data_IF_633537136557
#
_entry.id   IF_633537136557
#
_cell.length_a   1.000
_cell.length_b   1.000
_cell.length_c   1.000
_cell.angle_alpha   90.00
_cell.angle_beta   90.00
_cell.angle_gamma   90.00
#
_symmetry.space_group_name_H-M   'P 1'
#
loop_
_entity.id
_entity.type
_entity.pdbx_description
1 polymer ?
#
# COMPACT_ATOMS: atom_id res chain seq x y z
N UNK A 1 5.55 -13.00 38.09
CA UNK A 1 4.25 -12.62 36.95
C UNK A 1 4.65 -11.35 36.29
N UNK A 2 4.95 -10.57 37.19
CA UNK A 2 5.28 -9.26 36.57
C UNK A 2 6.28 -9.37 35.65
N UNK A 3 7.62 -9.81 35.53
CA UNK A 3 8.29 -10.15 34.64
C UNK A 3 7.96 -10.89 33.65
N UNK A 4 7.00 -11.82 33.29
CA UNK A 4 6.39 -12.20 32.61
C UNK A 4 5.30 -11.64 31.55
N UNK A 5 4.70 -10.98 32.19
CA UNK A 5 3.57 -10.00 31.34
C UNK A 5 4.43 -9.11 30.27
N UNK A 6 5.75 -8.21 31.11
CA UNK A 6 6.58 -7.57 30.30
C UNK A 6 7.45 -8.02 29.16
N UNK A 7 8.16 -9.30 29.14
CA UNK A 7 8.18 -10.32 28.11
C UNK A 7 7.59 -10.49 26.98
N UNK A 8 6.12 -10.90 27.71
CA UNK A 8 5.25 -10.84 26.65
C UNK A 8 5.21 -9.64 25.31
N UNK A 9 5.00 -8.65 26.23
CA UNK A 9 4.38 -7.35 25.82
C UNK A 9 5.61 -6.81 24.50
N UNK A 10 6.88 -6.88 25.29
CA UNK A 10 7.82 -7.03 24.14
C UNK A 10 7.78 -7.35 23.10
N UNK A 11 7.96 -8.86 23.53
CA UNK A 11 7.81 -9.97 22.03
C UNK A 11 6.73 -9.51 21.27
N UNK A 12 5.52 -9.58 21.63
CA UNK A 12 4.35 -9.01 21.17
C UNK A 12 4.90 -7.34 20.24
N UNK A 13 5.27 -6.80 20.78
CA UNK A 13 5.45 -5.55 20.39
C UNK A 13 6.26 -5.07 19.27
N UNK A 14 7.30 -6.51 19.62
CA UNK A 14 8.39 -6.71 18.28
C UNK A 14 7.84 -7.37 17.24
N UNK A 15 6.74 -8.31 17.25
CA UNK A 15 6.42 -9.43 16.19
C UNK A 15 5.51 -8.49 14.87
N UNK A 16 4.99 -7.39 15.97
CA UNK A 16 3.82 -6.84 15.23
C UNK A 16 4.13 -5.91 15.05
N UNK A 17 5.43 -5.35 15.24
CA UNK A 17 6.08 -4.01 14.32
C UNK A 17 5.79 -2.56 15.08
N UNK A 18 5.30 -2.84 16.32
CA UNK A 18 5.00 -1.70 16.96
C UNK A 18 6.53 -0.18 17.18
N UNK A 19 5.85 0.83 16.51
CA UNK A 19 7.03 1.90 16.48
C UNK A 19 7.15 1.95 15.12
N UNK A 20 7.25 0.47 14.46
CA UNK A 20 7.93 0.55 13.15
C UNK A 20 7.25 0.64 11.98
N UNK A 21 6.05 -0.09 11.97
CA UNK A 21 4.60 0.49 11.38
C UNK A 21 3.38 1.77 11.72
N UNK A 22 3.25 2.52 11.45
CA UNK A 22 2.45 3.76 11.83
C UNK A 22 1.33 2.95 12.15
N UNK A 23 0.82 2.12 11.32
CA UNK A 23 -0.86 1.17 11.31
C UNK A 23 -1.17 0.91 12.33
N UNK A 24 0.78 0.16 12.88
CA UNK A 24 0.27 -0.67 14.26
C UNK A 24 0.52 0.28 15.25
N UNK A 25 -0.92 0.02 16.18
CA UNK A 25 -1.05 0.71 17.59
C UNK A 25 -0.77 -0.24 18.71
N UNK A 26 0.28 0.28 19.56
CA UNK A 26 -0.06 -0.78 21.07
C UNK A 26 -0.05 0.44 22.09
N UNK A 27 -1.21 0.25 22.23
CA UNK A 27 -1.58 1.55 23.80
C UNK A 27 -1.22 0.85 25.28
N UNK A 28 -0.88 1.60 26.38
CA UNK A 28 -0.71 0.66 27.50
C UNK A 28 -1.74 1.68 28.65
N UNK A 29 -2.33 0.90 28.78
CA UNK A 29 -3.99 1.36 29.94
C UNK A 29 -3.12 0.65 31.17
N UNK A 30 -4.52 1.17 31.88
CA UNK A 30 -4.70 0.43 33.71
C UNK A 30 -6.40 0.35 33.45
N UNK A 31 -6.67 -1.27 34.01
CA UNK A 31 -7.78 -1.89 33.96
C UNK A 31 -7.55 -2.65 35.38
N UNK A 32 -8.53 -2.05 36.39
CA UNK A 32 -8.90 -2.23 37.76
C UNK A 32 -7.30 -1.97 38.64
N UNK A 33 -6.36 -1.14 38.50
CA UNK A 33 -5.05 -1.08 38.79
C UNK A 33 -4.33 -1.74 38.52
N UNK A 34 -4.29 -2.64 37.33
CA UNK A 34 -3.11 -3.61 36.82
C UNK A 34 -3.10 -3.28 35.51
N UNK A 35 -1.94 -3.19 35.06
CA UNK A 35 -1.26 -2.65 33.72
C UNK A 35 -1.68 -3.45 32.91
N UNK A 36 -1.89 -2.87 31.47
CA UNK A 36 -2.99 -3.83 29.93
C UNK A 36 -1.81 -2.92 29.29
N UNK A 37 -1.55 -4.13 28.26
CA UNK A 37 -1.63 -3.09 26.76
C UNK A 37 -2.38 -4.39 26.00
N UNK A 38 -2.83 -2.96 24.79
CA UNK A 38 -3.91 -3.08 23.75
C UNK A 38 -2.93 -2.92 22.47
N UNK A 39 -3.48 -4.06 21.90
CA UNK A 39 -2.86 -3.66 20.33
C UNK A 39 -3.90 -3.86 19.13
N UNK A 40 -3.70 -2.70 18.46
CA UNK A 40 -4.67 -2.92 17.27
C UNK A 40 -4.26 -2.34 16.27
N UNK A 41 -4.67 -2.45 14.74
CA UNK A 41 -4.40 -2.44 13.57
C UNK A 41 -5.32 -1.27 12.99
N UNK A 42 -4.44 0.48 13.11
CA UNK A 42 -5.10 1.44 12.75
C UNK A 42 -6.21 1.24 11.60
N UNK A 43 -7.29 1.96 11.12
CA UNK A 43 -7.55 1.52 10.16
C UNK A 43 -8.69 0.41 9.97
N UNK A 44 -8.54 -0.26 10.89
CA UNK A 44 -9.13 -2.03 11.15
C UNK A 44 -10.34 -2.20 12.17
N UNK A 45 -9.73 -1.52 13.39
CA UNK A 45 -11.04 -0.98 14.27
C UNK A 45 -12.22 -0.23 14.39
N UNK A 46 -13.24 -0.31 14.79
CA UNK A 46 -14.31 0.26 15.00
C UNK A 46 -13.65 1.40 16.21
N UNK A 47 -13.25 2.77 16.09
CA UNK A 47 -12.76 3.32 16.91
C UNK A 47 -14.35 3.74 18.31
N UNK A 48 -15.33 3.48 17.59
CA UNK A 48 -16.50 3.93 18.73
C UNK A 48 -16.60 2.44 19.48
N UNK A 49 -16.37 1.30 19.29
CA UNK A 49 -16.09 0.08 19.83
C UNK A 49 -14.85 0.43 20.79
N UNK A 50 -14.01 0.18 20.53
CA UNK A 50 -12.71 0.57 21.20
C UNK A 50 -12.94 1.60 22.31
N UNK A 51 -13.08 2.98 22.26
CA UNK A 51 -13.21 3.78 22.89
C UNK A 51 -14.31 3.48 24.00
N UNK A 52 -15.94 2.72 23.70
CA UNK A 52 -16.41 2.53 24.53
C UNK A 52 -15.64 1.06 25.47
N UNK A 53 -15.12 0.08 25.18
CA UNK A 53 -14.51 -1.00 25.71
C UNK A 53 -13.92 0.02 26.57
N UNK A 54 -12.72 0.88 26.19
CA UNK A 54 -11.85 1.07 26.62
C UNK A 54 -12.16 2.25 27.98
N UNK A 55 -13.07 3.59 27.85
CA UNK A 55 -13.52 4.16 28.87
C UNK A 55 -14.59 2.97 29.83
N UNK A 56 -15.06 2.22 29.61
CA UNK A 56 -15.34 1.00 30.19
C UNK A 56 -14.53 0.40 31.88
N UNK A 57 -13.29 -0.27 30.79
CA UNK A 57 -12.21 -0.47 31.74
C UNK A 57 -11.12 0.29 32.51
N UNK A 58 -11.60 1.67 32.16
CA UNK A 58 -11.12 2.81 32.91
C UNK A 58 -12.40 2.77 34.10
N UNK A 59 -13.35 2.50 34.04
CA UNK A 59 -14.02 2.64 35.20
C UNK A 59 -13.90 1.46 36.47
N UNK A 60 -13.14 0.31 35.91
CA UNK A 60 -13.41 -0.90 36.52
C UNK A 60 -12.11 -0.61 38.39
N UNK A 61 -13.12 -0.75 39.26
CA UNK A 61 -12.10 -1.00 40.41
C UNK A 61 -11.25 -1.89 40.26
N UNK A 62 -9.62 -1.64 41.72
CA UNK A 62 -9.32 -2.69 41.93
C UNK A 62 -9.73 -4.32 42.10
N UNK A 63 -10.80 -3.79 42.94
CA UNK A 63 -11.58 -5.00 43.51
C UNK A 63 -12.43 -6.07 42.17
N UNK A 64 -12.59 -5.43 40.98
CA UNK A 64 -13.42 -6.14 40.30
C UNK A 64 -12.05 -7.01 40.04
N UNK A 65 -10.91 -6.90 39.94
CA UNK A 65 -9.64 -7.82 39.22
C UNK A 65 -9.48 -8.70 39.96
N UNK A 66 -9.39 -8.34 41.47
CA UNK A 66 -8.31 -9.05 42.50
C UNK A 66 -8.92 -10.44 42.70
N UNK A 67 -8.11 -11.51 42.41
CA UNK A 67 -8.50 -12.70 42.35
C UNK A 67 -8.74 -13.60 40.86
N UNK A 68 -8.79 -12.76 40.23
CA UNK A 68 -8.99 -12.88 38.79
C UNK A 68 -7.08 -13.88 38.38
N UNK A 69 -6.82 -14.96 38.02
CA UNK A 69 -5.95 -15.20 37.47
C UNK A 69 -5.51 -15.72 36.05
N UNK A 70 -6.85 -15.89 35.24
CA UNK A 70 -6.92 -16.33 34.01
C UNK A 70 -7.35 -15.20 32.95
N UNK A 71 -7.10 -14.97 31.93
CA UNK A 71 -8.14 -14.16 30.87
C UNK A 71 -9.37 -14.28 30.18
N UNK A 72 -9.29 -15.37 30.62
CA UNK A 72 -10.78 -15.94 30.19
C UNK A 72 -12.01 -15.72 31.47
N UNK A 73 -11.68 -16.10 32.51
CA UNK A 73 -12.22 -15.28 33.68
C UNK A 73 -12.67 -13.66 33.72
N UNK A 74 -12.01 -13.27 32.94
CA UNK A 74 -11.57 -11.21 32.58
C UNK A 74 -12.69 -11.04 31.29
N UNK A 75 -12.60 -11.97 30.54
CA UNK A 75 -12.98 -11.93 29.22
C UNK A 75 -14.83 -12.30 29.24
N UNK A 76 -14.95 -12.72 30.06
CA UNK A 76 -16.69 -13.44 30.92
C UNK A 76 -17.58 -12.74 31.38
N UNK A 77 -16.67 -11.48 31.82
CA UNK A 77 -16.98 -10.65 33.26
C UNK A 77 -17.21 -9.07 32.79
N UNK A 78 -16.00 -8.93 31.63
CA UNK A 78 -16.18 -7.30 31.17
C UNK A 78 -15.64 -7.05 29.93
N UNK A 79 -16.15 -8.30 28.82
CA UNK A 79 -15.92 -7.99 27.37
C UNK A 79 -17.17 -8.54 27.34
N UNK A 80 -18.08 -7.71 26.67
CA UNK A 80 -19.88 -8.13 26.38
C UNK A 80 -19.64 -8.40 24.35
N UNK A 81 -18.54 -8.41 23.89
CA UNK A 81 -18.24 -9.09 22.67
C UNK A 81 -18.41 -10.39 22.38
N UNK A 82 -19.38 -11.26 21.19
CA UNK A 82 -19.83 -11.93 20.84
C UNK A 82 -18.43 -13.01 20.48
N UNK A 83 -17.77 -12.29 19.63
CA UNK A 83 -16.63 -13.01 19.20
C UNK A 83 -15.35 -12.52 19.58
N UNK A 84 -15.26 -13.15 20.92
CA UNK A 84 -13.47 -13.14 21.75
C UNK A 84 -13.57 -14.45 22.26
N UNK A 85 -12.39 -14.38 22.18
CA UNK A 85 -11.51 -15.78 22.74
C UNK A 85 -10.11 -15.24 23.45
N UNK A 86 -9.67 -16.35 23.97
CA UNK A 86 -8.16 -16.38 24.81
C UNK A 86 -7.61 -16.88 24.06
N UNK A 87 -6.19 -16.62 23.52
CA UNK A 87 -5.04 -17.52 23.19
C UNK A 87 -3.89 -17.00 24.03
N UNK A 88 -3.18 -18.38 24.00
CA UNK A 88 -1.68 -18.32 25.05
C UNK A 88 -0.50 -18.59 23.81
N UNK A 89 -0.86 -18.78 22.77
CA UNK A 89 0.46 -18.92 21.14
C UNK A 89 0.39 -17.71 20.88
N UNK A 90 1.56 -16.98 20.94
CA UNK A 90 1.96 -15.45 20.42
C UNK A 90 1.89 -15.85 19.08
N UNK A 91 2.33 -16.51 17.91
CA UNK A 91 1.90 -16.63 16.53
C UNK A 91 0.44 -16.47 16.57
N UNK A 92 -0.35 -17.27 16.92
CA UNK A 92 -2.09 -17.28 16.78
C UNK A 92 -2.45 -15.86 16.94
N UNK A 93 -1.47 -15.36 17.84
CA UNK A 93 -2.34 -14.24 18.77
C UNK A 93 -1.79 -12.86 17.30
N UNK A 94 -0.27 -12.91 17.06
CA UNK A 94 0.45 -11.91 15.89
C UNK A 94 -0.70 -12.02 14.52
N UNK A 95 -0.94 -13.43 14.09
CA UNK A 95 -1.99 -13.38 12.56
C UNK A 95 -3.24 -13.11 13.24
N UNK A 96 -3.87 -12.91 14.25
CA UNK A 96 -5.42 -12.62 14.26
C UNK A 96 -5.43 -11.36 14.55
N UNK A 97 -4.53 -10.52 14.88
CA UNK A 97 -4.27 -9.56 14.92
C UNK A 97 -4.02 -9.06 13.34
N UNK A 98 -3.59 -9.16 12.38
CA UNK A 98 -3.43 -9.43 11.05
C UNK A 98 -4.62 -9.60 10.31
N UNK A 99 -5.25 -10.12 11.29
CA UNK A 99 -6.78 -10.32 10.49
C UNK A 99 -7.68 -9.28 11.38
N UNK A 100 -7.76 -8.53 11.91
CA UNK A 100 -8.35 -7.35 12.31
C UNK A 100 -9.31 -7.46 13.75
N UNK A 101 -8.70 -8.52 14.74
CA UNK A 101 -8.73 -8.30 15.48
C UNK A 101 -8.15 -8.05 16.54
N UNK A 102 -8.87 -7.32 17.46
CA UNK A 102 -7.97 -6.39 18.66
C UNK A 102 -7.22 -7.46 19.69
N UNK A 103 -6.10 -6.66 20.26
CA UNK A 103 -5.49 -7.98 21.25
C UNK A 103 -5.27 -6.64 22.75
N UNK A 104 -5.51 -7.70 23.43
CA UNK A 104 -5.08 -7.33 25.15
C UNK A 104 -4.94 -8.28 26.23
N UNK A 105 -3.96 -7.83 26.56
CA UNK A 105 -3.40 -8.18 27.69
C UNK A 105 -3.63 -7.75 28.76
N UNK A 106 -3.22 -8.13 30.30
CA UNK A 106 -3.72 -7.61 31.39
C UNK A 106 -2.70 -8.52 32.23
N UNK A 107 -1.84 -7.79 33.14
CA UNK A 107 -0.56 -8.16 33.95
C UNK A 107 -1.88 -9.06 34.86
N UNK A 108 -0.80 -10.21 35.34
CA UNK A 108 -1.34 -11.24 36.37
C UNK A 108 -1.89 -11.66 35.94
N UNK A 109 -2.88 -11.89 34.04
CA UNK A 109 -3.84 -12.96 33.99
C UNK A 109 -3.07 -13.27 32.68
N UNK A 110 -3.27 -15.23 32.85
CA UNK A 110 -2.19 -15.80 31.98
C UNK A 110 -3.70 -15.54 30.48
N UNK A 111 -2.71 -15.57 29.23
CA UNK A 111 -3.59 -15.85 28.19
C UNK A 111 -3.62 -14.20 27.71
N UNK A 112 -3.94 -14.27 26.76
CA UNK A 112 -4.46 -13.26 25.52
C UNK A 112 -5.47 -12.86 25.31
N UNK A 113 -6.52 -11.54 25.48
CA UNK A 113 -7.97 -12.02 25.08
C UNK A 113 -7.84 -11.28 23.46
N UNK A 114 -8.34 -12.00 22.13
CA UNK A 114 -8.68 -11.75 20.79
C UNK A 114 -10.42 -11.33 20.78
N UNK A 115 -10.33 -9.60 20.22
CA UNK A 115 -12.09 -9.15 20.32
C UNK A 115 -11.62 -8.91 18.87
N UNK A 116 -13.09 -9.38 18.23
CA UNK A 116 -13.13 -8.95 16.94
C UNK A 116 -14.11 -7.51 17.25
N UNK A 117 -13.16 -6.83 17.20
CA UNK A 117 -13.76 -5.27 16.71
C UNK A 117 -13.81 -4.96 15.44
N UNK A 118 -14.03 -5.17 14.83
CA UNK A 118 -13.72 -4.72 12.92
C UNK A 118 -14.80 -3.98 12.81
N UNK A 119 -13.86 -2.82 11.86
CA UNK A 119 -14.71 -1.80 11.29
C UNK A 119 -13.93 -1.28 10.64
N UNK A 120 -13.72 -2.20 9.04
CA UNK A 120 -13.29 -1.49 7.75
C UNK A 120 -13.58 -0.59 7.64
N UNK A 121 -12.94 0.52 6.97
CA UNK A 121 -13.44 1.72 6.72
C UNK A 121 -14.41 0.93 5.25
N UNK A 122 -15.83 0.76 5.29
CA UNK A 122 -16.73 1.16 4.31
C UNK A 122 -16.75 2.27 3.63
N UNK A 123 -16.19 2.65 2.61
CA UNK A 123 -17.03 3.82 2.02
C UNK A 123 -17.16 2.74 0.66
N UNK A 124 -18.78 3.50 0.55
CA UNK A 124 -19.13 3.33 -1.23
C UNK A 124 -18.15 3.44 -1.76
N UNK A 125 -17.70 2.02 -2.09
CA UNK A 125 -16.38 1.49 -3.26
C UNK A 125 -16.95 2.22 -4.67
N UNK A 126 -16.35 3.54 -5.20
CA UNK A 126 -16.45 3.48 -6.43
C UNK A 126 -15.09 2.83 -7.33
N UNK A 127 -15.74 2.05 -8.42
CA UNK A 127 -14.19 1.69 -9.42
C UNK A 127 -13.72 3.03 -9.97
N UNK A 128 -12.41 2.88 -9.55
CA UNK A 128 -11.21 3.50 -9.88
C UNK A 128 -11.85 4.37 -11.61
N UNK A 129 -11.43 5.49 -12.16
CA UNK A 129 -11.79 5.84 -13.04
C UNK A 129 -10.73 5.32 -14.53
N UNK A 130 -9.47 5.22 -14.13
CA UNK A 130 -8.59 4.76 -14.38
C UNK A 130 -8.31 3.07 -13.73
N UNK A 131 -7.92 2.60 -15.22
CA UNK A 131 -8.13 0.79 -14.98
C UNK A 131 -9.06 0.27 -14.86
N UNK A 132 -10.06 0.00 -15.25
CA UNK A 132 -11.06 -0.74 -15.07
C UNK A 132 -10.68 -2.05 -15.66
N UNK A 133 -11.29 -2.90 -14.74
CA UNK A 133 -11.41 -4.18 -14.78
C UNK A 133 -12.72 -5.16 -15.14
N UNK A 134 -12.57 -6.10 -15.59
CA UNK A 134 -13.67 -6.50 -16.46
C UNK A 134 -14.01 -7.42 -14.95
N UNK A 135 -12.78 -8.04 -14.29
CA UNK A 135 -13.17 -9.08 -13.25
C UNK A 135 -12.08 -8.69 -12.50
N UNK A 136 -12.80 -9.40 -11.14
CA UNK A 136 -11.80 -8.65 -10.28
C UNK A 136 -11.89 -7.72 -8.97
N UNK A 137 -10.83 -6.89 -8.03
CA UNK A 137 -11.43 -6.14 -7.21
C UNK A 137 -12.12 -4.59 -7.80
N UNK A 138 -12.98 -4.36 -7.24
CA UNK A 138 -13.57 -2.74 -7.57
C UNK A 138 -13.33 -1.89 -6.62
N UNK A 139 -12.73 -2.29 -5.65
CA UNK A 139 -12.06 -1.11 -4.88
C UNK A 139 -10.81 -0.43 -5.33
N UNK A 140 -10.81 1.38 -5.12
CA UNK A 140 -9.90 2.05 -5.53
C UNK A 140 -9.14 2.88 -4.09
N UNK A 141 -8.09 3.48 -4.46
CA UNK A 141 -7.58 4.44 -3.67
C UNK A 141 -9.02 5.47 -3.26
N UNK A 142 -7.83 5.94 -1.87
CA UNK A 142 -9.31 7.37 -1.45
C UNK A 142 -7.94 8.10 -1.11
N UNK A 143 -8.68 9.55 -1.03
CA UNK A 143 -8.14 10.70 -0.33
C UNK A 143 -6.84 10.76 1.03
N UNK A 144 -7.60 9.83 1.49
CA UNK A 144 -7.27 9.57 3.36
C UNK A 144 -6.04 8.25 3.18
N UNK A 145 -4.90 8.64 3.69
CA UNK A 145 -3.89 7.97 3.70
C UNK A 145 -3.92 7.02 4.86
N UNK A 146 -4.63 7.24 5.73
CA UNK A 146 -4.96 5.83 6.67
C UNK A 146 -5.56 4.65 6.26
N UNK A 147 -6.89 5.28 5.57
CA UNK A 147 -7.79 4.63 4.97
C UNK A 147 -7.09 3.08 3.82
N UNK A 148 -5.67 4.10 2.78
CA UNK A 148 -5.59 3.83 2.05
C UNK A 148 -4.42 2.64 2.57
N UNK A 149 -3.38 2.94 3.47
CA UNK A 149 -2.43 2.00 4.36
C UNK A 149 -3.40 0.38 4.85
N UNK A 150 -4.65 1.20 5.57
CA UNK A 150 -5.68 -0.42 6.25
C UNK A 150 -5.92 -1.09 4.18
N UNK A 151 -6.24 -0.89 3.84
CA UNK A 151 -6.64 -1.16 2.39
C UNK A 151 -5.41 -2.21 1.83
N UNK A 152 -4.31 -1.62 2.08
CA UNK A 152 -2.56 -2.68 1.69
C UNK A 152 -2.51 -3.68 2.80
N UNK A 153 -2.78 -3.29 4.22
CA UNK A 153 -2.19 -3.97 4.91
C UNK A 153 -3.86 -5.18 5.27
N UNK A 154 -4.85 -4.77 4.71
CA UNK A 154 -5.88 -5.77 4.56
C UNK A 154 -5.46 -6.70 3.63
N UNK A 155 -4.88 -6.77 2.42
CA UNK A 155 -4.77 -7.31 1.81
C UNK A 155 -3.22 -8.24 2.08
N UNK A 156 -2.05 -7.27 2.33
CA UNK A 156 -0.57 -7.62 2.73
C UNK A 156 -1.37 -8.68 4.25
N UNK A 157 -1.21 -9.45 4.52
CA UNK A 157 -1.15 -10.30 6.23
C UNK A 157 0.12 -10.33 6.63
N UNK A 158 1.12 -9.75 6.41
CA UNK A 158 2.31 -10.31 6.87
C UNK A 158 2.93 -9.31 7.59
N UNK A 159 3.59 -9.79 8.75
CA UNK A 159 4.65 -9.37 9.70
C UNK A 159 5.97 -8.05 9.15
N UNK A 160 6.35 -8.36 7.60
CA UNK A 160 7.51 -8.23 7.21
C UNK A 160 6.85 -6.24 6.07
N UNK A 161 5.61 -6.26 5.92
CA UNK A 161 5.08 -5.48 5.27
C UNK A 161 5.36 -4.01 6.31
N UNK A 162 6.47 -3.10 6.40
CA UNK A 162 6.26 -1.86 6.82
C UNK A 162 5.63 -0.81 6.19
N UNK A 163 4.95 0.07 6.96
CA UNK A 163 4.39 1.40 6.28
C UNK A 163 4.96 2.27 7.22
N UNK A 164 5.74 2.86 6.81
CA UNK A 164 6.51 3.90 7.34
C UNK A 164 6.26 5.69 7.38
N UNK A 165 5.53 6.05 7.98
CA UNK A 165 5.30 7.51 7.57
C UNK A 165 6.21 8.53 7.72
N UNK A 166 6.01 9.46 6.69
CA UNK A 166 7.16 10.77 7.01
C UNK A 166 6.24 11.60 6.68
N UNK A 167 6.55 12.86 7.61
CA UNK A 167 6.13 14.14 7.38
C UNK A 167 6.76 15.03 6.63
N UNK A 168 6.64 15.26 5.38
CA UNK A 168 7.37 16.48 4.85
C UNK A 168 7.55 17.90 5.32
N UNK A 169 8.50 18.43 5.69
CA UNK A 169 8.93 19.40 5.95
C UNK A 169 9.13 20.90 5.43
N UNK A 170 7.54 20.68 4.48
CA UNK A 170 6.65 22.04 4.24
C UNK A 170 5.74 22.15 4.93
N UNK A 171 5.28 23.79 5.15
CA UNK A 171 4.75 24.46 5.17
C UNK A 171 3.20 24.03 5.57
N UNK A 172 2.71 23.55 4.66
CA UNK A 172 1.48 22.50 4.75
C UNK A 172 1.74 20.88 5.66
N UNK A 173 3.01 20.39 6.27
CA UNK A 173 2.89 19.10 6.13
C UNK A 173 2.45 18.11 5.87
N UNK A 174 2.29 17.97 4.38
CA UNK A 174 1.92 16.63 4.26
C UNK A 174 2.55 15.48 4.67
N UNK A 175 1.56 14.44 4.69
CA UNK A 175 1.90 12.77 5.01
C UNK A 175 2.29 12.36 3.99
N UNK A 176 3.50 11.19 4.13
CA UNK A 176 3.36 10.39 3.07
C UNK A 176 3.95 9.26 3.52
N UNK A 177 3.78 7.88 3.18
CA UNK A 177 3.98 6.78 3.61
C UNK A 177 4.51 6.01 2.69
N UNK A 178 5.23 5.53 3.06
CA UNK A 178 6.86 4.52 2.26
C UNK A 178 5.99 3.04 2.49
N UNK A 179 5.68 2.11 1.58
CA UNK A 179 4.60 0.97 1.83
C UNK A 179 5.85 0.02 1.37
N UNK A 180 6.83 -1.29 1.88
CA UNK A 180 7.42 -2.10 1.14
C UNK A 180 7.44 -3.37 2.43
N UNK A 181 8.29 -4.74 1.72
CA UNK A 181 8.20 -5.89 2.23
C UNK A 181 10.01 -5.45 2.96
N UNK A 182 9.92 -5.39 4.46
CA UNK A 182 10.94 -5.65 5.12
C UNK A 182 11.81 -6.92 4.43
N UNK A 183 12.80 -6.64 4.21
CA UNK A 183 14.15 -7.76 3.65
C UNK A 183 14.02 -8.44 2.08
N UNK A 184 12.90 -7.28 1.63
CA UNK A 184 12.87 -7.87 -0.10
C UNK A 184 13.23 -6.38 -1.18
N UNK A 185 12.67 -5.34 -0.29
CA UNK A 185 12.89 -4.18 -0.88
C UNK A 185 14.20 -3.74 -0.69
N UNK A 186 14.73 -3.52 -2.22
CA UNK A 186 15.96 -2.65 -1.81
C UNK A 186 16.55 -1.06 -0.76
N UNK A 187 17.32 -1.50 0.12
CA UNK A 187 17.34 -0.66 1.06
C UNK A 187 18.31 0.68 0.38
N UNK A 188 19.04 0.49 -0.42
CA UNK A 188 19.20 1.86 -1.40
C UNK A 188 18.62 2.84 -1.97
N UNK A 189 17.48 2.21 -2.74
CA UNK A 189 16.00 2.89 -2.92
C UNK A 189 15.53 3.50 -1.84
N UNK A 190 15.26 2.56 -0.39
CA UNK A 190 14.52 3.55 0.46
C UNK A 190 15.40 4.32 1.12
N UNK A 191 16.52 4.11 1.40
CA UNK A 191 17.04 5.40 1.89
C UNK A 191 17.50 6.87 1.11
N UNK A 192 17.35 6.28 -0.56
CA UNK A 192 17.12 7.41 -0.95
C UNK A 192 15.92 8.03 -1.24
N UNK A 193 14.90 7.62 -1.17
CA UNK A 193 13.57 7.98 -1.10
C UNK A 193 13.61 8.84 0.03
N UNK A 194 13.79 8.25 1.10
CA UNK A 194 13.46 8.92 2.55
C UNK A 194 14.57 10.22 2.44
N UNK A 195 15.94 10.26 2.12
CA UNK A 195 16.71 11.36 1.75
C UNK A 195 15.75 12.84 1.11
N UNK A 196 15.45 11.94 0.13
CA UNK A 196 14.96 13.19 -0.65
C UNK A 196 13.88 13.77 -0.57
N UNK A 197 12.49 13.10 0.47
CA UNK A 197 11.37 13.34 0.78
C UNK A 197 11.85 14.14 1.87
N UNK A 198 12.61 13.78 2.62
CA UNK A 198 12.92 14.62 4.06
C UNK A 198 13.59 16.34 3.55
N UNK A 199 14.33 16.15 2.14
CA UNK A 199 14.77 17.59 1.93
C UNK A 199 14.25 18.28 1.01
N UNK A 200 12.90 17.77 0.52
CA UNK A 200 11.73 18.82 0.03
C UNK A 200 11.48 19.60 0.34
N UNK A 201 12.48 21.11 -0.90
CA UNK A 201 12.10 22.69 -0.67
C UNK A 201 10.94 23.23 -1.69
N UNK A 202 9.93 22.54 -1.25
CA UNK A 202 8.67 22.98 -2.06
C UNK A 202 8.14 24.26 -0.63
N UNK A 203 7.66 25.49 -1.56
CA UNK A 203 6.85 26.33 -1.10
C UNK A 203 5.40 26.19 -0.91
N UNK A 204 4.57 25.35 -1.97
CA UNK A 204 3.51 24.69 -1.86
C UNK A 204 3.43 23.45 -1.94
N UNK A 205 2.59 22.40 -1.96
CA UNK A 205 2.41 21.49 -2.50
C UNK A 205 0.81 21.44 -2.75
N UNK A 206 0.77 22.21 -4.38
CA UNK A 206 -0.91 22.47 -5.13
C UNK A 206 -0.88 21.18 -5.35
N UNK A 207 -0.07 20.73 -6.09
CA UNK A 207 -0.93 18.80 -6.96
C UNK A 207 0.30 18.06 -5.83
N UNK A 208 -0.26 17.72 -4.58
CA UNK A 208 0.80 16.94 -3.76
C UNK A 208 1.52 15.76 -4.43
N UNK A 209 0.83 14.96 -5.12
CA UNK A 209 1.49 13.59 -5.85
C UNK A 209 2.18 14.08 -6.86
N UNK A 210 1.79 14.40 -7.88
CA UNK A 210 3.31 14.74 -9.07
C UNK A 210 4.09 15.85 -8.78
N UNK A 211 3.60 16.64 -7.47
CA UNK A 211 5.25 16.80 -7.30
C UNK A 211 5.94 16.65 -5.82
N UNK A 212 5.63 15.55 -5.47
CA UNK A 212 6.38 14.32 -4.65
C UNK A 212 6.78 13.60 -5.61
N UNK A 213 6.26 13.13 -6.84
CA UNK A 213 6.86 11.86 -7.90
C UNK A 213 8.07 12.96 -8.54
N UNK A 214 8.23 14.43 -8.97
CA UNK A 214 8.94 15.13 -9.73
C UNK A 214 10.07 15.24 -8.89
N UNK A 215 9.88 15.02 -7.62
CA UNK A 215 10.80 15.56 -6.38
C UNK A 215 11.97 14.14 -6.01
N UNK A 216 11.37 13.33 -6.68
CA UNK A 216 11.90 11.67 -5.97
C UNK A 216 12.35 11.54 -7.26
N UNK A 217 11.67 12.00 -8.40
CA UNK A 217 12.22 11.28 -9.84
C UNK A 217 13.68 12.01 -10.32
N UNK A 218 14.96 11.27 -10.36
CA UNK A 218 16.13 11.97 -10.86
C UNK A 218 15.71 12.90 -12.13
N UNK A 219 16.20 13.94 -12.24
CA UNK A 219 16.67 14.88 -13.00
C UNK A 219 17.25 14.47 -13.96
N UNK A 220 16.98 13.66 -15.54
CA UNK A 220 17.71 12.87 -16.37
C UNK A 220 17.01 13.44 -17.62
N UNK A 221 17.79 14.97 -18.44
CA UNK A 221 17.30 15.62 -19.47
C UNK A 221 17.25 14.23 -20.91
N UNK A 222 18.38 13.16 -20.88
CA UNK A 222 18.15 12.06 -21.78
C UNK A 222 17.15 11.00 -21.86
N UNK A 223 16.61 10.67 -20.72
CA UNK A 223 15.64 9.69 -20.28
C UNK A 223 14.14 10.58 -20.65
N UNK A 224 13.35 9.62 -21.73
CA UNK A 224 12.21 10.63 -21.63
C UNK A 224 11.18 9.24 -21.17
N UNK A 225 11.45 8.42 -20.34
CA UNK A 225 10.70 7.62 -19.90
C UNK A 225 10.11 8.12 -18.45
N UNK A 226 9.28 7.60 -18.01
CA UNK A 226 8.76 8.29 -16.84
C UNK A 226 9.30 6.87 -15.52
N UNK A 227 9.74 7.74 -14.31
CA UNK A 227 10.26 6.65 -13.74
C UNK A 227 9.45 6.23 -12.23
N UNK A 228 8.34 7.06 -12.53
CA UNK A 228 7.75 6.57 -11.51
C UNK A 228 5.91 6.21 -12.03
N UNK A 229 5.33 5.01 -11.74
CA UNK A 229 4.01 4.52 -12.20
C UNK A 229 3.20 5.17 -11.24
N UNK A 230 1.97 5.02 -11.52
CA UNK A 230 0.77 5.67 -10.65
C UNK A 230 -0.42 4.50 -10.61
N UNK A 231 -0.72 4.43 -9.72
CA UNK A 231 -2.09 3.34 -9.63
C UNK A 231 -3.01 3.66 -8.97
N UNK A 232 -4.20 3.70 -8.80
CA UNK A 232 -5.27 4.10 -8.55
C UNK A 232 -6.02 2.56 -7.19
N UNK A 233 -5.15 1.33 -8.08
CA UNK A 233 -5.84 0.32 -7.24
C UNK A 233 -4.54 -0.26 -6.41
N UNK A 234 -5.92 -0.70 -5.12
CA UNK A 234 -4.56 -1.63 -3.77
C UNK A 234 -4.33 -2.87 -4.38
N UNK A 235 -4.95 -3.59 -5.24
CA UNK A 235 -4.27 -4.75 -5.78
C UNK A 235 -3.11 -4.79 -6.62
N UNK A 236 -2.87 -3.95 -7.27
CA UNK A 236 -1.67 -3.60 -8.23
C UNK A 236 -0.53 -3.15 -7.22
N UNK A 237 -0.73 -2.51 -6.31
CA UNK A 237 0.33 -1.87 -5.68
C UNK A 237 0.27 -2.84 -4.37
N UNK A 238 -0.22 -3.92 -3.80
CA UNK A 238 -0.06 -4.73 -2.99
C UNK A 238 0.45 -6.03 -4.07
N UNK A 239 0.73 -6.12 -5.28
CA UNK A 239 0.88 -7.02 -5.79
C UNK A 239 2.79 -6.41 -6.24
N UNK A 240 2.55 -5.59 -6.44
CA UNK A 240 4.44 -4.77 -6.44
C UNK A 240 4.86 -4.66 -5.21
N UNK A 241 4.52 -4.34 -3.78
CA UNK A 241 5.25 -4.23 -2.55
C UNK A 241 5.63 -6.10 -2.37
N UNK A 242 4.58 -7.22 -2.91
CA UNK A 242 4.96 -8.43 -2.83
C UNK A 242 6.21 -9.02 -3.56
N UNK A 243 6.14 -8.13 -4.60
CA UNK A 243 7.66 -8.45 -5.79
C UNK A 243 8.99 -7.33 -5.05
N UNK A 244 8.80 -6.87 -4.24
CA UNK A 244 9.89 -5.73 -3.62
C UNK A 244 10.16 -4.84 -4.20
N UNK A 245 9.03 -4.18 -4.79
CA UNK A 245 8.58 -2.74 -5.15
C UNK A 245 8.01 -1.79 -3.73
N UNK A 246 8.70 -0.75 -3.97
CA UNK A 246 8.51 0.53 -2.83
C UNK A 246 6.94 1.22 -3.35
N UNK A 247 6.08 1.26 -2.53
CA UNK A 247 4.76 2.01 -2.75
C UNK A 247 5.20 3.20 -1.73
N UNK A 248 4.60 4.36 -2.45
CA UNK A 248 4.56 5.60 -1.87
C UNK A 248 2.91 6.55 -1.83
N UNK A 249 2.71 6.41 -0.42
CA UNK A 249 1.14 6.75 -0.47
C UNK A 249 1.38 8.27 -0.30
N UNK A 250 0.56 9.44 -0.79
CA UNK A 250 0.24 10.41 -0.07
C UNK A 250 -0.84 11.05 0.05
N UNK A 251 -0.89 11.55 1.30
CA UNK A 251 -2.54 12.35 1.62
C UNK A 251 -3.10 13.13 1.10
N UNK A 252 -4.16 13.05 0.58
CA UNK A 252 -4.98 14.15 -0.52
C UNK A 252 -4.88 13.45 -1.85
N UNK A 253 -4.14 11.82 -1.47
CA UNK A 253 -4.10 11.61 -2.70
C UNK A 253 -4.79 10.52 -2.85
N UNK A 254 -6.14 10.03 -4.07
CA UNK A 254 -6.74 8.53 -4.48
C UNK A 254 -5.59 7.83 -5.38
N UNK A 255 -4.34 8.26 -5.66
CA UNK A 255 -3.60 7.21 -6.43
C UNK A 255 -2.19 7.05 -5.84
N UNK A 256 -1.77 5.97 -6.16
CA UNK A 256 -0.13 5.68 -5.14
C UNK A 256 1.14 5.93 -5.99
N UNK A 257 2.17 5.83 -5.89
CA UNK A 257 3.16 5.82 -6.73
C UNK A 257 4.14 4.62 -6.77
N UNK A 258 4.88 3.92 -7.50
CA UNK A 258 5.68 2.46 -7.70
C UNK A 258 7.00 2.70 -8.24
N UNK A 259 7.60 2.28 -7.24
CA UNK A 259 9.05 2.53 -7.14
C UNK A 259 9.66 1.04 -6.94
N UNK A 260 11.07 0.82 -8.27
CA UNK A 260 11.29 1.20 -9.11
C UNK A 260 10.33 1.27 -10.50
N UNK A 261 10.19 1.98 -11.32
CA UNK A 261 9.93 1.55 -12.52
C UNK A 261 10.83 1.00 -13.73
N UNK A 262 10.53 0.21 -14.66
CA UNK A 262 11.00 -0.20 -15.73
C UNK A 262 10.46 -0.37 -17.12
N UNK A 263 11.17 0.16 -17.99
CA UNK A 263 10.32 0.03 -19.36
C UNK A 263 9.21 -1.15 -19.33
N UNK A 264 9.96 -2.25 -19.28
CA UNK A 264 9.70 -3.16 -19.34
C UNK A 264 7.78 -3.71 -17.96
N UNK A 265 7.59 -3.06 -17.17
CA UNK A 265 6.88 -2.51 -16.04
C UNK A 265 5.75 -1.62 -16.76
N UNK A 266 6.44 -0.50 -16.94
CA UNK A 266 5.45 0.69 -17.50
C UNK A 266 3.87 -0.18 -18.96
N UNK A 267 5.12 -1.17 -19.62
CA UNK A 267 4.17 -1.91 -21.01
C UNK A 267 3.25 -2.67 -19.95
N UNK A 268 3.16 -3.15 -18.70
CA UNK A 268 2.23 -3.81 -17.98
C UNK A 268 0.98 -3.53 -18.37
N UNK A 269 -0.11 -4.28 -18.32
CA UNK A 269 -1.46 -3.62 -18.33
C UNK A 269 -2.14 -4.63 -17.08
N UNK A 270 -3.06 -4.15 -16.59
CA UNK A 270 -3.45 -4.75 -14.94
C UNK A 270 -4.54 -5.95 -15.31
N UNK A 271 -5.50 -6.01 -16.73
CA UNK A 271 -5.93 -7.13 -17.06
C UNK A 271 -5.21 -8.09 -17.54
N UNK A 272 -3.89 -8.05 -17.26
CA UNK A 272 -3.22 -9.51 -18.10
C UNK A 272 -2.74 -10.41 -16.86
N UNK A 273 -2.65 -10.06 -15.56
CA UNK A 273 -2.95 -10.59 -14.51
C UNK A 273 -3.92 -11.13 -14.03
N UNK A 274 -5.04 -11.03 -14.28
CA UNK A 274 -6.69 -11.75 -14.77
C UNK A 274 -6.85 -12.73 -15.97
N UNK A 275 -5.78 -13.29 -16.91
CA UNK A 275 -5.52 -13.96 -18.00
C UNK A 275 -4.99 -14.80 -16.73
N UNK A 276 -5.38 -16.44 -17.54
CA UNK A 276 -4.35 -17.43 -17.57
C UNK A 276 -2.77 -17.25 -17.80
N UNK A 277 -1.79 -17.55 -16.95
CA UNK A 277 -0.52 -16.99 -17.07
C UNK A 277 0.38 -17.09 -18.58
N UNK A 278 -0.54 -18.07 -19.14
CA UNK A 278 0.42 -18.18 -20.29
C UNK A 278 -0.42 -16.99 -21.36
N UNK A 279 -1.71 -16.96 -21.23
CA UNK A 279 -2.58 -15.71 -22.12
C UNK A 279 -1.78 -14.23 -21.70
N UNK A 280 -1.45 -13.89 -20.40
CA UNK A 280 -1.20 -12.67 -20.11
C UNK A 280 0.70 -12.52 -20.58
N UNK A 281 1.22 -13.90 -20.25
CA UNK A 281 2.84 -13.55 -21.01
C UNK A 281 2.93 -13.15 -22.57
N UNK A 282 1.81 -13.80 -23.16
CA UNK A 282 1.77 -13.77 -24.63
C UNK A 282 1.48 -12.66 -24.90
N UNK A 283 0.25 -11.71 -24.25
CA UNK A 283 -0.33 -10.62 -24.67
C UNK A 283 0.90 -9.64 -24.11
N UNK A 284 1.80 -9.06 -23.09
CA UNK A 284 2.80 -8.51 -23.00
C UNK A 284 4.12 -8.87 -23.56
N UNK A 285 4.44 -10.06 -24.32
CA UNK A 285 5.37 -10.57 -25.19
C UNK A 285 5.02 -9.40 -26.39
N UNK A 286 3.95 -9.33 -26.80
CA UNK A 286 3.02 -9.08 -28.46
C UNK A 286 3.45 -7.48 -28.39
N UNK A 287 2.90 -7.10 -26.89
CA UNK A 287 2.54 -5.40 -26.63
C UNK A 287 4.36 -4.71 -26.49
N UNK A 288 4.88 -5.11 -26.29
CA UNK A 288 6.34 -5.01 -25.85
C UNK A 288 7.01 -5.09 -27.60
N UNK A 289 6.71 -6.20 -28.18
CA UNK A 289 7.23 -6.49 -29.73
C UNK A 289 6.87 -5.64 -30.78
N UNK A 290 5.51 -5.05 -30.61
CA UNK A 290 4.87 -3.52 -30.94
C UNK A 290 5.14 -2.77 -30.90
N UNK A 291 5.71 -2.26 -29.55
CA UNK A 291 6.13 -1.35 -29.05
C UNK A 291 7.59 -1.14 -29.51
N UNK A 292 8.61 -1.82 -29.73
CA UNK A 292 10.21 -2.08 -30.30
C UNK A 292 9.57 -2.07 -31.62
N UNK A 293 8.46 -2.15 -32.21
CA UNK A 293 8.51 -2.27 -33.77
C UNK A 293 8.18 -0.93 -34.53
N UNK A 294 7.00 -0.34 -33.51
CA UNK A 294 6.62 0.99 -33.60
C UNK A 294 7.98 2.20 -33.71
N UNK A 295 8.60 2.25 -32.81
CA UNK A 295 10.07 2.56 -32.47
C UNK A 295 11.16 2.89 -33.48
N UNK A 296 11.07 1.49 -34.22
CA UNK A 296 12.16 1.52 -35.04
C UNK A 296 11.02 1.64 -36.89
N UNK A 297 9.94 1.04 -36.80
CA UNK A 297 9.33 1.14 -38.26
C UNK A 297 8.85 2.52 -38.36
N UNK A 298 8.71 3.42 -37.51
CA UNK A 298 8.01 4.82 -37.89
C UNK A 298 9.60 5.89 -38.67
N UNK A 299 10.64 6.01 -37.87
CA UNK A 299 11.58 6.46 -38.38
C UNK A 299 12.15 5.70 -39.87
N UNK A 300 12.42 4.63 -39.94
CA UNK A 300 12.54 3.68 -40.88
C UNK A 300 11.54 4.25 -42.26
N UNK A 301 10.57 4.17 -41.90
CA UNK A 301 9.12 4.50 -42.49
C UNK A 301 9.69 6.28 -43.41
N UNK A 302 9.93 6.65 -42.63
CA UNK A 302 10.26 8.23 -43.01
C UNK A 302 11.57 8.09 -43.61
N UNK A 303 12.41 8.01 -43.21
CA UNK A 303 13.82 7.50 -44.28
C UNK A 303 12.89 7.18 -45.53
N UNK A 304 12.54 5.98 -45.54
CA UNK A 304 12.37 5.51 -46.99
C UNK A 304 11.21 6.31 -47.86
N UNK A 305 10.64 7.19 -47.14
CA UNK A 305 9.32 8.49 -47.93
C UNK A 305 10.50 9.48 -48.42
N UNK A 306 11.43 9.81 -47.48
CA UNK A 306 12.62 10.94 -48.29
C UNK A 306 13.67 10.31 -49.23
N UNK A 307 14.10 8.94 -49.35
CA UNK A 307 14.25 8.03 -50.26
C UNK A 307 13.71 7.40 -50.91
N UNK A 308 13.12 7.83 -52.22
CA UNK A 308 12.57 6.61 -52.73
C UNK A 308 13.12 5.46 -53.62
N UNK A 309 14.48 6.11 -53.90
CA UNK A 309 15.29 5.27 -54.97
C UNK A 309 15.55 4.29 -54.01
N UNK A 310 15.71 3.76 -52.75
CA UNK A 310 15.94 2.78 -51.73
C UNK A 310 15.13 1.20 -51.79
N UNK A 311 13.99 1.91 -51.92
CA UNK A 311 12.58 1.34 -52.30
C UNK A 311 12.56 0.32 -53.40
N UNK A 312 12.32 -1.15 -53.24
CA UNK A 312 11.74 -2.13 -54.45
C UNK A 312 10.64 -1.67 -55.28
N UNK A 313 10.78 -1.67 -56.40
CA UNK A 313 10.03 -1.06 -57.16
C UNK A 313 8.48 -1.69 -57.34
N UNK A 314 8.30 -2.85 -56.80
CA UNK A 314 7.17 -3.25 -56.28
C UNK A 314 6.35 -2.93 -55.05
N UNK A 315 7.47 -2.00 -54.10
CA UNK A 315 6.70 -1.53 -52.96
C UNK A 315 6.70 0.61 -53.11
N UNK A 316 6.90 0.74 -54.29
CA UNK A 316 6.96 2.31 -54.30
C UNK A 316 5.35 2.33 -54.68
N UNK A 317 4.32 2.06 -54.44
CA UNK A 317 2.76 2.17 -54.48
C UNK A 317 2.10 2.88 -53.06
N UNK A 318 3.47 1.88 -51.96
CA UNK A 318 2.94 2.82 -50.60
C UNK A 318 2.96 4.25 -50.35
N UNK A 319 4.15 4.53 -50.94
CA UNK A 319 4.66 5.62 -50.77
C UNK A 319 3.68 6.63 -51.79
N UNK A 320 3.07 6.88 -53.15
CA UNK A 320 2.58 7.59 -53.66
C UNK A 320 1.41 7.69 -53.24
N UNK A 321 0.73 6.79 -52.13
CA UNK A 321 -0.68 6.94 -51.28
C UNK A 321 -0.47 7.69 -50.12
N UNK A 322 1.17 7.74 -49.77
CA UNK A 322 1.10 8.85 -48.54
C UNK A 322 1.50 10.13 -49.41
N UNK A 323 1.51 10.53 -50.30
CA UNK A 323 1.79 11.91 -51.26
C UNK A 323 0.28 12.31 -50.94
N UNK A 324 -0.18 11.38 -51.78
CA UNK A 324 -1.77 11.95 -52.00
C UNK A 324 -2.23 12.57 -50.63
N UNK A 325 -2.29 11.76 -49.05
CA UNK A 325 -2.99 11.71 -48.05
C UNK A 325 -2.08 13.42 -47.33
N UNK A 326 -0.89 13.58 -47.31
CA UNK A 326 -0.15 14.70 -46.98
C UNK A 326 -0.64 15.90 -47.76
N UNK A 327 -0.73 15.86 -48.67
CA UNK A 327 -1.45 17.13 -49.88
C UNK A 327 -2.47 17.38 -48.85
N UNK A 328 -3.79 16.64 -48.72
CA UNK A 328 -4.49 16.90 -47.53
C UNK A 328 -5.08 17.82 -46.61
N UNK A 329 -3.78 17.49 -46.08
CA UNK A 329 -3.33 17.82 -44.40
C UNK A 329 -3.00 19.60 -44.73
N UNK A 330 -2.24 19.60 -45.64
CA UNK A 330 -1.16 21.36 -45.68
C UNK A 330 -1.38 22.14 -46.80
N UNK A 331 -3.06 22.08 -46.87
CA UNK A 331 -3.75 22.85 -48.02
C UNK A 331 -5.16 23.74 -47.36
N UNK A 332 -4.81 23.86 -46.01
CA UNK A 332 -5.12 25.00 -45.29
C UNK A 332 -4.65 25.98 -44.40
#
# INVERSE_FOLDING_TARGET
MQDAFLRRTEELDARLGVGRSFDMVGRSLTVGGRRARLWVVDGFGSDSILERMGAFWLTLKPENVVGLTEMQDFLDRYITFSESNVTFDISDAVTSVFLGKSLLAVEGLAGVALMDAKGYPSRSVHEPPDGKVLRGSHDGFVENLMQNAALLRRRVRDTHLRLERLQLPERSGTDVALCYMEGEADEGLLRALREKLMHIQLRSVAMSQETIAEAIAPRQFWNPFPKVRYTERPDVATACIMEGDVVVLVDNSASALLLPTTILRFNEEINDYYFPPLIGTYLQIIRTLVLLLTMFITPLWYLLVKNPDTLHENLRFLLVQDEYYCLLYTSD
#
